data_IF_453740512561
#
_entry.id   IF_453740512561
#
_cell.length_a   1.000
_cell.length_b   1.000
_cell.length_c   1.000
_cell.angle_alpha   90.00
_cell.angle_beta   90.00
_cell.angle_gamma   90.00
#
_symmetry.space_group_name_H-M   'P 1'
#
loop_
_entity.id
_entity.type
_entity.pdbx_description
1 polymer ?
#
# COMPACT_ATOMS: atom_id res chain seq x y z
N UNK A 1 -9.96 -5.89 -27.55
CA UNK A 1 -9.11 -5.08 -25.90
C UNK A 1 -8.39 -6.56 -25.37
N UNK A 2 -7.58 -6.37 -25.22
CA UNK A 2 -7.25 -7.21 -23.88
C UNK A 2 -7.67 -7.23 -22.93
N UNK A 3 -8.41 -8.20 -21.63
CA UNK A 3 -8.71 -8.00 -20.61
C UNK A 3 -7.77 -7.90 -19.65
N UNK A 4 -7.47 -7.26 -18.89
CA UNK A 4 -6.82 -6.88 -17.89
C UNK A 4 -6.39 -8.23 -16.36
N UNK A 5 -5.45 -8.45 -15.76
CA UNK A 5 -5.31 -9.28 -15.00
C UNK A 5 -4.38 -8.70 -13.98
N UNK A 6 -4.84 -9.32 -12.23
CA UNK A 6 -3.62 -9.37 -11.28
C UNK A 6 -2.66 -10.42 -11.53
N UNK A 7 -1.51 -9.94 -11.96
CA UNK A 7 -0.28 -10.83 -12.00
C UNK A 7 0.48 -11.62 -11.04
N UNK A 8 0.27 -10.71 -9.51
CA UNK A 8 0.56 -11.18 -8.29
C UNK A 8 0.24 -10.33 -7.29
N UNK A 9 0.51 -10.35 -5.76
CA UNK A 9 0.25 -9.74 -5.20
C UNK A 9 1.41 -9.97 -3.91
N UNK A 10 1.74 -9.26 -3.13
CA UNK A 10 2.65 -8.91 -1.68
C UNK A 10 2.09 -8.34 -1.15
N UNK A 11 2.37 -9.20 -0.01
CA UNK A 11 2.75 -8.47 1.45
C UNK A 11 3.49 -8.05 1.72
N UNK A 12 3.21 -6.08 1.51
CA UNK A 12 4.28 -5.50 1.48
C UNK A 12 5.07 -4.68 2.81
N UNK A 13 5.82 -4.81 3.98
CA UNK A 13 5.78 -4.32 5.21
C UNK A 13 6.30 -3.24 4.96
N UNK A 14 6.07 -1.98 5.98
CA UNK A 14 6.71 -0.64 5.53
C UNK A 14 7.32 -0.25 7.16
N UNK A 15 8.23 -0.84 7.78
CA UNK A 15 9.36 -0.34 8.74
C UNK A 15 9.79 0.91 8.11
N UNK A 16 9.32 2.27 8.81
CA UNK A 16 10.23 2.94 8.31
C UNK A 16 11.56 3.22 7.43
N UNK A 17 12.51 2.51 8.37
CA UNK A 17 13.87 2.03 8.35
C UNK A 17 14.66 1.07 7.24
N UNK A 18 13.44 0.39 6.68
CA UNK A 18 13.51 -0.24 5.34
C UNK A 18 14.39 0.67 4.39
N UNK A 19 13.76 1.86 4.13
CA UNK A 19 14.45 3.02 3.05
C UNK A 19 15.20 3.66 3.65
N UNK A 20 16.31 4.23 2.85
CA UNK A 20 17.41 5.34 2.57
C UNK A 20 16.29 6.47 2.88
N UNK A 21 16.26 7.17 3.72
CA UNK A 21 15.84 8.50 3.89
C UNK A 21 17.20 9.61 3.99
N UNK A 22 16.67 10.71 3.86
CA UNK A 22 17.25 11.16 4.57
C UNK A 22 18.72 11.78 5.52
N UNK A 23 18.31 10.74 6.10
CA UNK A 23 19.39 10.15 7.36
C UNK A 23 19.19 8.59 7.34
N UNK A 24 20.03 8.15 6.27
CA UNK A 24 20.09 7.02 5.80
C UNK A 24 20.86 6.45 6.72
N UNK A 25 22.27 7.00 7.60
CA UNK A 25 22.75 6.39 8.41
C UNK A 25 22.14 5.67 9.63
N UNK A 26 20.78 6.53 10.13
CA UNK A 26 20.37 6.02 11.11
C UNK A 26 18.87 5.07 10.82
N UNK A 27 19.09 4.68 9.53
CA UNK A 27 18.11 3.41 9.03
C UNK A 27 19.12 2.30 8.85
N UNK A 28 20.01 2.44 8.93
CA UNK A 28 20.86 1.41 9.33
C UNK A 28 20.76 0.10 10.35
N UNK A 29 19.90 -1.23 9.45
CA UNK A 29 19.88 -1.89 10.72
C UNK A 29 21.28 -2.41 11.58
N UNK A 30 20.94 -2.23 13.07
CA UNK A 30 22.50 -2.78 13.84
C UNK A 30 21.78 -4.31 14.64
N UNK A 31 20.83 -4.91 14.23
CA UNK A 31 21.00 -6.26 14.43
C UNK A 31 21.25 -7.21 13.42
N UNK A 32 21.72 -8.23 13.90
CA UNK A 32 22.01 -9.47 13.69
C UNK A 32 21.56 -10.08 12.46
N UNK A 33 20.03 -9.95 12.23
CA UNK A 33 18.82 -9.96 11.09
C UNK A 33 18.22 -8.64 10.92
N UNK A 34 18.64 -7.96 10.71
CA UNK A 34 17.58 -6.74 10.71
C UNK A 34 16.90 -6.57 9.15
N UNK A 35 17.17 -5.20 8.69
CA UNK A 35 16.47 -4.73 7.91
C UNK A 35 16.72 -5.45 6.77
N UNK A 36 17.77 -5.86 6.36
CA UNK A 36 18.57 -6.50 5.01
C UNK A 36 17.54 -7.63 4.68
N UNK A 37 17.34 -8.52 5.23
CA UNK A 37 16.66 -9.54 4.98
C UNK A 37 15.64 -9.06 4.57
N UNK A 38 14.67 -7.98 4.78
CA UNK A 38 13.42 -7.44 4.39
C UNK A 38 13.58 -6.86 3.38
N UNK A 39 14.78 -6.43 2.79
CA UNK A 39 15.23 -5.44 1.65
C UNK A 39 15.39 -6.61 0.03
N UNK A 40 16.21 -7.40 0.93
CA UNK A 40 16.50 -8.82 -0.17
C UNK A 40 15.23 -9.40 -0.30
N UNK A 41 13.98 -9.43 0.89
CA UNK A 41 12.72 -10.11 0.22
C UNK A 41 11.90 -9.00 -0.98
N UNK A 42 12.16 -7.78 -0.62
CA UNK A 42 11.70 -6.85 -1.58
C UNK A 42 12.24 -6.68 -2.66
N UNK A 43 13.72 -6.88 -3.37
CA UNK A 43 14.16 -7.12 -4.44
C UNK A 43 14.35 -8.39 -5.11
N UNK A 44 13.60 -8.90 -4.65
CA UNK A 44 13.33 -10.40 -5.58
C UNK A 44 12.09 -10.65 -5.74
N UNK A 45 11.22 -9.98 -4.89
CA UNK A 45 9.82 -9.48 -5.36
C UNK A 45 9.94 -8.57 -6.69
N UNK A 46 10.54 -7.81 -6.37
CA UNK A 46 10.41 -6.62 -7.63
C UNK A 46 10.97 -7.47 -8.82
N UNK A 47 12.10 -8.49 -8.86
CA UNK A 47 12.79 -8.62 -10.25
C UNK A 47 11.48 -9.19 -10.59
N UNK A 48 10.99 -10.08 -9.81
CA UNK A 48 9.84 -11.37 -10.38
C UNK A 48 8.78 -10.62 -10.99
N UNK A 49 8.29 -9.62 -10.27
CA UNK A 49 7.56 -8.91 -11.05
C UNK A 49 7.61 -7.86 -12.02
N UNK A 50 8.54 -7.21 -11.89
CA UNK A 50 8.81 -6.61 -13.49
C UNK A 50 9.13 -7.01 -14.01
N UNK A 51 9.62 -8.47 -14.27
CA UNK A 51 9.84 -9.27 -15.60
C UNK A 51 8.70 -9.36 -16.21
N UNK A 52 7.59 -9.00 -15.35
CA UNK A 52 6.04 -9.54 -16.15
C UNK A 52 5.90 -8.41 -16.51
N UNK A 53 6.41 -7.44 -16.59
CA UNK A 53 5.85 -6.14 -16.68
C UNK A 53 4.47 -5.33 -15.87
N UNK A 54 4.58 -4.98 -15.29
CA UNK A 54 2.97 -4.32 -14.43
C UNK A 54 2.99 -3.36 -15.30
N UNK A 55 1.38 -2.93 -15.41
CA UNK A 55 1.32 -1.62 -15.79
C UNK A 55 1.16 -0.64 -14.51
N UNK A 56 0.44 -1.36 -13.44
CA UNK A 56 0.37 -0.44 -12.51
C UNK A 56 0.57 -1.12 -10.83
N UNK A 57 0.72 -0.50 -9.76
CA UNK A 57 0.73 -1.00 -8.30
C UNK A 57 -0.37 -0.94 -7.88
N UNK A 58 -1.08 -1.53 -7.30
CA UNK A 58 -2.24 -1.13 -5.96
C UNK A 58 -2.04 -1.04 -4.84
N UNK A 59 -1.25 0.25 -4.16
CA UNK A 59 -0.80 -0.20 -2.48
C UNK A 59 -2.40 0.17 -1.70
N UNK A 60 -2.64 -0.96 -1.11
CA UNK A 60 -3.46 -0.78 0.44
C UNK A 60 -3.20 -0.90 1.50
N UNK A 61 -2.95 0.42 1.97
CA UNK A 61 -2.04 1.32 3.48
C UNK A 61 -3.12 1.23 4.97
N UNK A 62 -3.22 0.63 5.80
CA UNK A 62 -3.62 1.28 6.81
C UNK A 62 -3.12 1.96 7.54
N UNK A 63 -2.24 2.92 7.29
CA UNK A 63 -1.86 4.32 7.97
C UNK A 63 -2.55 5.55 7.12
N UNK A 64 -2.91 5.41 5.78
CA UNK A 64 -4.26 5.69 5.37
C UNK A 64 -5.46 5.56 5.74
N UNK A 65 -5.97 6.25 7.35
CA UNK A 65 -7.14 5.63 7.43
C UNK A 65 -8.25 6.96 7.23
N UNK A 66 -9.28 6.21 7.02
CA UNK A 66 -10.32 6.50 6.69
C UNK A 66 -11.68 6.60 7.46
N UNK A 67 -12.37 7.90 7.69
CA UNK A 67 -13.57 6.99 9.15
C UNK A 67 -14.41 6.88 8.24
N UNK A 68 -15.08 7.09 7.00
CA UNK A 68 -16.55 6.20 6.14
C UNK A 68 -15.61 6.28 5.19
N UNK A 69 -15.69 4.66 4.53
CA UNK A 69 -15.56 4.29 2.96
C UNK A 69 -14.11 4.44 2.60
N UNK A 70 -13.93 4.29 1.35
CA UNK A 70 -12.85 4.36 0.54
C UNK A 70 -12.79 4.95 -0.28
N UNK A 71 -10.69 5.46 0.61
CA UNK A 71 -10.70 7.13 -0.31
C UNK A 71 -9.74 6.24 -1.62
N UNK A 72 -9.43 7.04 -2.59
CA UNK A 72 -8.60 6.55 -3.67
C UNK A 72 -8.07 7.88 -3.92
N UNK A 73 -6.12 7.59 -4.17
CA UNK A 73 -5.73 8.86 -4.91
C UNK A 73 -6.35 8.81 -6.02
N UNK A 74 -6.90 10.26 -6.29
CA UNK A 74 -7.34 10.95 -7.41
C UNK A 74 -7.21 11.89 -8.21
N UNK A 75 -5.72 12.40 -8.27
CA UNK A 75 -4.61 13.36 -9.18
C UNK A 75 -3.60 12.40 -9.92
N UNK A 76 -3.57 13.26 -10.79
CA UNK A 76 -2.23 12.60 -12.04
C UNK A 76 -1.20 12.46 -10.75
N UNK A 77 -0.40 13.14 -10.36
CA UNK A 77 0.33 12.93 -9.34
C UNK A 77 0.28 13.76 -8.23
N UNK A 78 1.17 13.18 -7.14
CA UNK A 78 1.12 13.52 -6.01
C UNK A 78 2.87 13.96 -5.89
N UNK A 79 3.41 14.42 -5.23
CA UNK A 79 5.07 14.78 -4.55
C UNK A 79 4.71 15.58 -3.11
N UNK A 80 5.89 15.30 -2.38
CA UNK A 80 5.89 15.71 -1.24
C UNK A 80 7.08 14.83 -0.49
N UNK A 81 7.11 15.49 1.24
CA UNK A 81 8.10 14.95 2.03
C UNK A 81 6.67 13.65 3.11
N UNK A 82 6.81 12.59 2.96
CA UNK A 82 6.18 11.56 3.62
C UNK A 82 7.41 11.81 5.09
N UNK A 83 6.44 11.39 6.55
CA UNK A 83 7.71 11.59 7.64
C UNK A 83 6.61 10.62 8.35
N UNK A 84 7.27 9.66 9.21
CA UNK A 84 6.91 8.56 10.39
C UNK A 84 6.27 9.98 11.18
N UNK A 85 4.59 9.84 11.78
CA UNK A 85 4.76 10.49 12.46
C UNK A 85 4.71 10.19 13.81
N UNK A 86 4.99 9.03 14.62
CA UNK A 86 6.09 8.90 15.34
C UNK A 86 7.60 8.72 15.78
N UNK A 87 7.97 8.51 14.79
CA UNK A 87 9.66 8.71 14.58
C UNK A 87 9.88 9.93 13.39
N UNK A 88 9.56 10.50 13.39
CA UNK A 88 9.67 11.78 12.16
C UNK A 88 11.40 12.08 12.03
N UNK A 89 12.47 11.72 13.03
CA UNK A 89 13.79 11.64 13.17
C UNK A 89 14.40 10.52 12.01
N UNK A 90 13.18 9.44 12.32
CA UNK A 90 13.99 8.16 11.61
C UNK A 90 13.61 8.12 10.15
N UNK A 91 12.42 8.82 9.71
CA UNK A 91 11.65 8.26 8.21
C UNK A 91 11.33 10.02 7.89
N UNK A 92 11.95 10.31 6.96
CA UNK A 92 11.69 11.82 6.05
C UNK A 92 12.27 11.36 4.86
N UNK A 93 11.41 11.24 3.84
CA UNK A 93 11.23 10.60 2.70
C UNK A 93 10.74 11.44 1.25
N UNK A 94 11.06 12.19 0.19
CA UNK A 94 10.90 12.61 -0.30
C UNK A 94 10.37 12.11 -1.84
N UNK A 95 9.18 12.62 -1.89
CA UNK A 95 8.08 11.00 -2.96
C UNK A 95 7.78 12.19 -4.31
N UNK A 96 8.00 11.27 -5.63
CA UNK A 96 7.08 11.83 -6.77
C UNK A 96 6.29 10.69 -7.49
N UNK A 97 5.34 10.89 -7.23
CA UNK A 97 4.22 9.32 -7.51
C UNK A 97 3.67 9.62 -8.68
N UNK A 98 3.07 8.83 -9.72
CA UNK A 98 2.36 9.21 -10.86
C UNK A 98 0.93 8.04 -10.44
N UNK A 99 -0.04 8.56 -10.39
CA UNK A 99 -1.23 8.28 -9.98
C UNK A 99 -2.07 7.19 -11.85
N UNK A 100 -2.70 5.84 -11.50
CA UNK A 100 -3.55 5.78 -12.50
C UNK A 100 -4.98 5.55 -12.26
N UNK A 101 -5.43 7.17 -12.38
CA UNK A 101 -6.29 7.49 -11.93
C UNK A 101 -7.74 7.01 -12.55
N UNK A 102 -7.39 6.53 -13.68
CA UNK A 102 -8.85 6.24 -14.72
C UNK A 102 -8.60 4.84 -13.96
N UNK A 103 -7.92 3.93 -13.50
CA UNK A 103 -8.10 2.46 -12.88
C UNK A 103 -8.60 2.86 -11.57
N UNK A 104 -8.34 3.80 -10.87
CA UNK A 104 -8.43 4.13 -9.36
C UNK A 104 -10.65 5.14 -9.31
N UNK A 105 -10.37 5.57 -10.44
CA UNK A 105 -12.30 6.01 -10.52
C UNK A 105 -12.69 4.76 -10.90
N UNK A 106 -12.51 3.53 -12.04
CA UNK A 106 -12.97 2.42 -12.33
C UNK A 106 -13.67 1.29 -11.33
N UNK A 107 -12.08 1.36 -9.90
CA UNK A 107 -12.21 0.59 -8.67
C UNK A 107 -14.19 1.61 -8.01
N UNK A 108 -13.48 2.72 -7.47
CA UNK A 108 -14.21 3.25 -7.17
C UNK A 108 -15.37 3.47 -7.78
N UNK A 109 -15.89 3.42 -8.76
CA UNK A 109 -17.53 3.07 -9.42
C UNK A 109 -17.95 1.83 -9.15
N UNK A 110 -17.25 0.78 -9.57
CA UNK A 110 -17.60 -0.93 -9.14
C UNK A 110 -18.07 -1.30 -7.86
N UNK A 111 -17.02 -0.43 -6.72
CA UNK A 111 -17.06 0.15 -5.44
C UNK A 111 -18.56 0.06 -4.76
N UNK A 112 -18.83 1.47 -5.80
CA UNK A 112 -19.99 2.06 -5.24
C UNK A 112 -21.42 0.62 -5.74
N UNK A 113 -21.68 0.35 -6.95
CA UNK A 113 -22.40 -0.14 -7.56
C UNK A 113 -22.55 -1.92 -6.44
N UNK A 114 -21.61 -1.81 -5.64
CA UNK A 114 -21.67 -3.03 -4.71
C UNK A 114 -22.05 -2.83 -3.18
N UNK A 115 -22.21 -1.36 -3.53
CA UNK A 115 -22.87 -0.62 -2.21
C UNK A 115 -21.91 0.29 -1.00
N UNK A 116 -20.34 -0.11 -1.69
CA UNK A 116 -19.77 0.76 -1.11
C UNK A 116 -19.64 2.47 -1.33
N UNK A 117 -19.12 2.92 0.50
CA UNK A 117 -18.71 3.73 0.17
C UNK A 117 -17.43 4.72 -0.37
N UNK A 118 -17.06 5.29 -1.55
CA UNK A 118 -16.18 5.38 -2.00
C UNK A 118 -15.96 6.96 -2.70
N UNK A 119 -14.40 7.16 -2.52
CA UNK A 119 -14.01 8.64 -2.96
C UNK A 119 -12.59 8.93 -3.45
N UNK A 120 -12.65 9.62 -4.13
CA UNK A 120 -11.43 10.42 -4.78
C UNK A 120 -11.16 11.46 -4.18
N UNK A 121 -9.34 11.22 -3.71
CA UNK A 121 -8.41 12.34 -2.72
C UNK A 121 -8.08 13.15 -4.16
N UNK A 122 -8.39 14.09 -4.25
CA UNK A 122 -8.02 15.46 -4.84
C UNK A 122 -7.52 17.01 -4.37
N UNK A 123 -7.04 16.54 -2.95
CA UNK A 123 -6.50 17.44 -2.34
C UNK A 123 -5.06 17.63 -2.76
N UNK A 124 -4.59 18.60 -3.46
CA UNK A 124 -3.18 18.99 -3.92
C UNK A 124 -1.85 18.71 -3.21
N UNK A 125 -2.67 19.41 -1.71
CA UNK A 125 -1.52 19.35 -0.11
C UNK A 125 -1.77 18.38 0.32
N UNK A 126 -2.28 16.96 -0.26
CA UNK A 126 -2.79 15.66 0.42
C UNK A 126 -1.48 15.42 0.86
N UNK A 127 -1.24 14.84 1.71
CA UNK A 127 0.08 14.07 1.85
C UNK A 127 -0.22 12.62 2.11
N UNK A 128 0.61 11.73 1.16
CA UNK A 128 0.41 10.57 1.25
C UNK A 128 1.69 9.65 2.61
N UNK A 129 0.47 8.62 2.98
CA UNK A 129 0.92 8.42 4.32
C UNK A 129 2.26 7.43 4.04
N UNK A 130 3.21 7.19 5.12
CA UNK A 130 4.41 6.58 4.65
C UNK A 130 4.78 5.10 4.63
N UNK A 131 3.39 4.24 4.94
CA UNK A 131 3.18 3.00 4.62
C UNK A 131 2.91 2.96 2.93
N UNK A 132 2.10 3.68 2.15
CA UNK A 132 1.64 3.50 1.07
C UNK A 132 3.20 3.89 0.30
N UNK A 133 3.98 4.81 0.71
CA UNK A 133 5.16 5.68 0.02
C UNK A 133 6.57 4.30 0.27
N UNK A 134 6.41 4.13 0.95
CA UNK A 134 7.32 2.68 1.59
C UNK A 134 7.42 1.19 1.21
N UNK A 135 6.09 1.29 0.92
CA UNK A 135 5.72 -0.16 0.09
C UNK A 135 6.04 0.07 -1.77
N UNK A 136 5.59 0.95 -2.06
CA UNK A 136 5.30 1.10 -3.54
C UNK A 136 7.20 1.72 -4.03
N UNK A 137 7.98 2.49 -2.93
CA UNK A 137 9.45 2.60 -3.30
C UNK A 137 9.79 1.11 -3.42
N UNK A 138 9.69 0.24 -2.12
CA UNK A 138 10.41 -0.49 -1.92
C UNK A 138 9.78 -1.61 -3.47
N UNK A 139 8.95 -1.36 -4.05
CA UNK A 139 8.42 -2.16 -5.12
C UNK A 139 8.95 -1.37 -6.14
N UNK A 140 8.88 -0.08 -6.71
CA UNK A 140 9.25 0.52 -7.69
C UNK A 140 10.24 1.44 -7.50
N UNK A 141 11.12 1.60 -6.62
CA UNK A 141 12.24 2.78 -6.45
C UNK A 141 12.38 3.92 -7.77
N UNK A 142 12.29 3.85 -8.82
CA UNK A 142 12.16 5.01 -9.35
C UNK A 142 10.91 5.61 -10.25
N UNK A 143 9.84 5.42 -9.28
CA UNK A 143 8.46 5.59 -9.51
C UNK A 143 8.16 5.30 -10.68
N UNK A 144 8.68 5.04 -11.97
CA UNK A 144 8.16 4.98 -13.26
C UNK A 144 7.17 3.74 -13.51
N UNK A 145 6.55 3.05 -12.68
CA UNK A 145 5.01 2.14 -12.75
C UNK A 145 4.09 3.51 -11.71
N UNK A 146 3.42 3.96 -12.28
CA UNK A 146 1.71 4.52 -11.74
C UNK A 146 1.45 3.68 -10.69
N UNK A 147 0.79 4.26 -9.46
CA UNK A 147 -0.27 3.57 -8.63
C UNK A 147 -1.41 3.76 -8.46
N UNK A 148 -1.90 2.42 -8.04
CA UNK A 148 -3.43 3.19 -7.27
C UNK A 148 -3.33 3.29 -5.78
N UNK A 149 -3.44 4.53 -5.19
CA UNK A 149 -3.55 4.49 -3.72
C UNK A 149 -4.83 3.88 -2.82
N UNK A 150 -4.80 3.08 -2.50
CA UNK A 150 -6.44 2.92 -1.85
C UNK A 150 -6.07 3.43 0.09
N UNK A 151 -7.29 3.76 0.98
CA UNK A 151 -6.87 4.16 2.10
C UNK A 151 -7.50 3.05 2.53
N UNK A 152 -7.40 2.54 4.09
CA UNK A 152 -8.18 1.67 4.87
C UNK A 152 -9.32 2.57 5.57
N UNK A 153 -10.49 1.55 5.42
CA UNK A 153 -11.88 1.97 6.57
C UNK A 153 -12.08 1.43 7.88
N UNK A 154 -11.55 2.96 8.53
CA UNK A 154 -11.72 2.67 10.23
C UNK A 154 -12.84 1.61 10.62
N UNK A 155 -13.43 0.47 9.33
CA UNK A 155 -14.67 0.03 9.93
C UNK A 155 -14.95 -0.43 11.77
N UNK A 156 -13.67 -1.02 12.20
CA UNK A 156 -13.97 -1.75 13.81
C UNK A 156 -14.23 -0.60 14.28
N UNK A 157 -13.49 0.37 14.25
CA UNK A 157 -14.14 1.41 15.30
C UNK A 157 -15.42 2.10 15.28
N UNK A 158 -16.33 2.08 14.37
CA UNK A 158 -17.64 2.16 14.12
C UNK A 158 -18.64 0.88 13.58
N UNK A 159 -17.59 0.26 13.31
CA UNK A 159 -18.64 -0.77 13.17
C UNK A 159 -18.55 -2.45 13.53
N UNK A 160 -18.96 -3.51 13.17
CA UNK A 160 -18.40 -4.85 13.37
C UNK A 160 -17.36 -5.21 12.85
N UNK A 161 -16.42 -6.27 13.46
CA UNK A 161 -15.47 -7.02 12.97
C UNK A 161 -16.18 -7.47 10.99
N UNK A 162 -17.18 -7.91 11.19
CA UNK A 162 -18.16 -8.70 10.30
C UNK A 162 -18.20 -7.87 8.90
N UNK A 163 -18.77 -6.98 9.51
CA UNK A 163 -18.96 -5.41 8.33
C UNK A 163 -17.42 -5.09 7.94
N UNK A 164 -16.72 -4.93 8.41
CA UNK A 164 -15.39 -4.63 8.33
C UNK A 164 -15.00 -5.36 7.17
N UNK A 165 -14.64 -7.03 7.44
CA UNK A 165 -14.55 -8.02 6.65
C UNK A 165 -15.42 -7.82 5.41
N UNK A 166 -16.66 -7.88 5.27
CA UNK A 166 -17.74 -7.68 4.14
C UNK A 166 -17.09 -6.49 3.30
N UNK A 167 -17.53 -5.44 3.93
CA UNK A 167 -16.69 -4.35 2.81
C UNK A 167 -15.27 -4.74 2.26
N UNK A 168 -14.31 -5.27 3.17
CA UNK A 168 -13.14 -5.65 2.29
C UNK A 168 -13.03 -6.57 1.11
N UNK A 169 -13.93 -7.76 1.29
CA UNK A 169 -14.49 -8.48 0.55
C UNK A 169 -14.72 -8.14 -0.78
N UNK A 170 -15.86 -6.57 -0.61
CA UNK A 170 -16.85 -6.37 -1.96
C UNK A 170 -15.57 -5.57 -2.92
N UNK A 171 -14.57 -4.71 -1.67
CA UNK A 171 -13.54 -3.82 -2.06
C UNK A 171 -12.96 -4.78 -2.85
N UNK A 172 -12.45 -5.53 -2.73
CA UNK A 172 -11.16 -6.86 -3.35
C UNK A 172 -12.01 -7.02 -4.61
N UNK A 173 -13.14 -7.25 -4.93
CA UNK A 173 -14.11 -7.86 -6.01
C UNK A 173 -14.24 -6.80 -6.88
N UNK A 174 -14.48 -5.93 -6.23
CA UNK A 174 -14.79 -4.43 -6.95
C UNK A 174 -13.60 -3.94 -7.90
N UNK A 175 -12.25 -4.32 -7.09
CA UNK A 175 -11.31 -3.94 -7.88
C UNK A 175 -11.09 -4.94 -9.13
N UNK A 176 -10.72 -6.47 -8.86
CA UNK A 176 -10.87 -7.69 -9.70
C UNK A 176 -11.57 -6.89 -11.26
N UNK A 177 -12.77 -6.64 -10.93
CA UNK A 177 -14.18 -6.45 -12.06
C UNK A 177 -13.12 -5.23 -12.57
N UNK A 178 -12.84 -3.94 -12.04
CA UNK A 178 -12.11 -2.62 -12.58
C UNK A 178 -10.96 -2.90 -12.95
N UNK A 179 -9.78 -3.93 -12.87
CA UNK A 179 -8.75 -4.41 -13.26
C UNK A 179 -9.21 -5.21 -15.06
N UNK A 180 -9.65 -6.25 -14.84
CA UNK A 180 -10.30 -6.72 -15.78
C UNK A 180 -10.98 -6.03 -17.08
N UNK A 181 -11.96 -5.22 -16.52
CA UNK A 181 -12.04 -3.89 -17.71
C UNK A 181 -11.77 -3.13 -18.45
N UNK A 182 -9.80 -2.32 -17.05
CA UNK A 182 -9.24 -1.62 -17.82
C UNK A 182 -8.09 -2.01 -18.71
N UNK A 183 -7.93 -3.34 -18.91
CA UNK A 183 -6.74 -4.21 -19.60
C UNK A 183 -5.56 -3.99 -19.09
N UNK A 184 -5.39 -3.53 -17.46
CA UNK A 184 -3.92 -3.42 -17.02
C UNK A 184 -3.78 -4.60 -16.64
N UNK A 185 -2.27 -4.93 -15.96
CA UNK A 185 -1.56 -5.94 -15.66
C UNK A 185 -0.82 -5.16 -13.99
N UNK A 186 -1.87 -5.74 -13.49
CA UNK A 186 -1.73 -5.16 -12.04
C UNK A 186 -1.01 -5.88 -10.87
N UNK A 187 0.05 -5.23 -10.19
CA UNK A 187 0.63 -6.14 -8.77
C UNK A 187 -0.04 -5.50 -7.15
N UNK A 188 -0.77 -6.34 -6.75
CA UNK A 188 -1.42 -5.60 -5.50
C UNK A 188 -0.52 -5.75 -4.40
N UNK A 189 -0.22 -4.18 -3.80
CA UNK A 189 0.22 -4.36 -2.52
C UNK A 189 -0.06 -4.39 -1.12
N UNK A 190 -0.28 -5.14 -0.77
CA UNK A 190 -0.45 -5.33 0.83
C UNK A 190 0.00 -4.43 1.93
N UNK A 191 0.11 -3.53 2.18
CA UNK A 191 1.26 -2.25 3.19
C UNK A 191 0.61 -2.69 3.97
N UNK A 192 1.05 -4.16 4.68
CA UNK A 192 1.09 -4.67 6.26
C UNK A 192 2.03 -5.58 6.98
N UNK A 193 1.92 -6.03 8.19
CA UNK A 193 2.54 -6.76 8.49
C UNK A 193 1.27 -7.88 9.81
N UNK A 194 2.04 -9.07 9.68
CA UNK A 194 1.06 -9.91 10.83
C UNK A 194 1.40 -9.89 12.10
N UNK A 195 2.46 -8.61 12.48
CA UNK A 195 2.76 -8.79 14.14
C UNK A 195 3.60 -7.69 14.11
N UNK A 196 3.00 -6.95 14.90
CA UNK A 196 3.78 -5.78 15.88
C UNK A 196 4.92 -6.10 17.22
N UNK A 197 4.65 -7.71 17.54
CA UNK A 197 5.70 -8.40 18.54
C UNK A 197 7.14 -8.41 18.26
N UNK A 198 7.71 -7.41 18.19
CA UNK A 198 9.43 -7.71 17.40
C UNK A 198 10.42 -8.25 18.37
N UNK A 199 9.81 -8.28 20.12
CA UNK A 199 11.01 -8.42 20.94
C UNK A 199 10.02 -8.99 22.55
N UNK A 200 9.79 -9.93 22.28
CA UNK A 200 8.94 -10.96 22.73
C UNK A 200 9.89 -12.38 22.50
N UNK A 201 9.74 -13.39 23.34
CA UNK A 201 10.32 -14.74 23.45
C UNK A 201 8.95 -15.13 22.30
N UNK A 202 8.24 -15.11 22.51
CA UNK A 202 6.97 -15.57 21.30
C UNK A 202 6.95 -15.11 19.96
N UNK A 203 7.95 -13.83 19.46
CA UNK A 203 7.81 -13.42 18.73
C UNK A 203 7.59 -14.34 16.69
N UNK A 204 8.41 -15.46 17.55
CA UNK A 204 8.80 -16.38 16.59
C UNK A 204 7.14 -17.57 16.28
N UNK A 205 5.91 -16.77 16.77
CA UNK A 205 4.66 -17.84 16.34
C UNK A 205 3.93 -16.54 16.08
N UNK A 206 4.37 -17.02 14.40
CA UNK A 206 3.86 -16.08 13.39
C UNK A 206 2.13 -15.98 13.42
N UNK A 207 1.50 -15.28 13.04
CA UNK A 207 -0.12 -15.32 12.89
C UNK A 207 -0.61 -14.84 14.42
N UNK A 208 0.01 -15.00 15.33
CA UNK A 208 -0.56 -14.40 17.14
C UNK A 208 -0.75 -12.93 16.73
N UNK A 209 -1.41 -12.04 15.45
CA UNK A 209 -1.97 -11.07 15.75
C UNK A 209 -1.82 -10.38 17.21
N UNK A 210 -2.05 -9.70 17.44
CA UNK A 210 -2.80 -8.65 18.75
C UNK A 210 -4.32 -8.98 18.58
N UNK A 211 -4.76 -8.99 19.16
CA UNK A 211 -6.74 -9.18 18.98
C UNK A 211 -6.95 -8.04 20.65
#
# INVERSE_FOLDING_TARGET
MTTGEIIGGVLAPHPPHIVYGENHWRNEPRAECGWEVLRWGYERARKHFLEKKPDVLLGHSPHWQTVIGHHFLGMPEFHGLSVDPIFPNLFRFNYDIKVDVELAELIAEEGRRDGLITKMMRNPNFRVDYGTIVSCHMMNPEWDIPIVGISSNNSPYYFSNEMGQQQMLRLGEATRRAIEKSGRRAVLLASNTLSHRHFTTESDKIGRAHV
#
